data_IF_253851540139
#
_entry.id   IF_253851540139
#
_cell.length_a   1.000
_cell.length_b   1.000
_cell.length_c   1.000
_cell.angle_alpha   90.00
_cell.angle_beta   90.00
_cell.angle_gamma   90.00
#
_symmetry.space_group_name_H-M   'P 1'
#
loop_
_entity.id
_entity.type
_entity.pdbx_description
1 polymer ?
#
# COMPACT_ATOMS: atom_id res chain seq x y z
N UNK A 1 -13.58 13.02 -5.09
CA UNK A 1 -12.77 11.92 -4.67
C UNK A 1 -13.03 10.79 -3.82
N UNK A 2 -13.71 10.95 -2.81
CA UNK A 2 -14.12 10.12 -1.95
C UNK A 2 -14.81 8.57 -2.97
N UNK A 3 -15.25 8.66 -3.39
CA UNK A 3 -15.64 7.21 -4.77
C UNK A 3 -15.06 6.37 -5.16
N UNK A 4 -13.30 7.28 -5.99
CA UNK A 4 -12.65 6.51 -6.45
C UNK A 4 -11.42 5.93 -5.05
N UNK A 5 -11.14 6.63 -4.05
CA UNK A 5 -10.38 6.28 -3.22
C UNK A 5 -11.26 4.77 -2.74
N UNK A 6 -12.72 4.75 -1.92
CA UNK A 6 -13.14 3.58 -1.71
C UNK A 6 -13.47 2.57 -2.59
N UNK A 7 -13.49 2.98 -3.91
CA UNK A 7 -13.39 1.81 -4.84
C UNK A 7 -12.09 1.17 -5.19
N UNK A 8 -10.80 2.09 -5.15
CA UNK A 8 -9.53 1.66 -4.73
C UNK A 8 -9.43 0.49 -3.49
N UNK A 9 -9.72 0.65 -2.30
CA UNK A 9 -9.56 0.19 -1.21
C UNK A 9 -10.32 -0.82 -1.04
N UNK A 10 -11.38 -1.43 -1.68
CA UNK A 10 -12.05 -2.32 -1.99
C UNK A 10 -11.51 -3.48 -3.12
N UNK A 11 -11.08 -2.79 -4.29
CA UNK A 11 -10.38 -4.04 -4.92
C UNK A 11 -9.05 -4.35 -4.20
N UNK A 12 -8.17 -3.36 -3.66
CA UNK A 12 -7.17 -4.33 -2.99
C UNK A 12 -7.67 -5.42 -2.25
N UNK A 13 -8.81 -4.95 -1.25
CA UNK A 13 -9.01 -5.86 0.18
C UNK A 13 -9.48 -6.94 -0.96
N UNK A 14 -10.89 -7.03 -1.84
CA UNK A 14 -10.82 -8.24 -3.00
C UNK A 14 -9.50 -9.02 -3.15
N UNK A 15 -8.59 -8.28 -3.97
CA UNK A 15 -7.44 -8.91 -4.14
C UNK A 15 -6.98 -10.01 -3.27
N UNK A 16 -6.45 -9.47 -1.75
CA UNK A 16 -6.40 -9.81 -0.34
C UNK A 16 -6.97 -11.24 -0.45
N UNK A 17 -8.38 -10.56 -0.39
CA UNK A 17 -9.35 -11.92 0.09
C UNK A 17 -8.99 -13.10 -0.69
N UNK A 18 -9.29 -12.68 -2.07
CA UNK A 18 -9.78 -13.92 -3.39
C UNK A 18 -7.95 -14.16 -3.84
N UNK A 19 -6.90 -13.73 -3.20
CA UNK A 19 -5.35 -14.52 -2.97
C UNK A 19 -5.44 -15.71 -3.22
N UNK A 20 -4.59 -16.76 -3.68
CA UNK A 20 -3.69 -18.37 -3.42
C UNK A 20 -3.95 -18.74 -2.08
N UNK A 21 -4.91 -19.10 -1.10
CA UNK A 21 -4.40 -19.88 0.40
C UNK A 21 -2.92 -20.76 0.56
N UNK A 22 -2.29 -20.70 -0.38
CA UNK A 22 -1.06 -21.40 -0.41
C UNK A 22 0.48 -20.05 -0.67
N UNK A 23 0.19 -18.90 -0.76
CA UNK A 23 0.80 -17.80 -1.03
C UNK A 23 0.94 -17.26 0.33
N UNK A 24 1.76 -16.81 0.58
CA UNK A 24 2.50 -15.85 1.54
C UNK A 24 1.55 -14.58 1.79
N UNK A 25 1.81 -14.03 2.81
CA UNK A 25 0.36 -13.23 2.88
C UNK A 25 1.23 -11.40 2.44
N UNK A 26 2.04 -11.47 3.19
CA UNK A 26 3.35 -10.14 2.39
C UNK A 26 3.11 -10.13 0.74
N UNK A 27 3.21 -11.03 0.43
CA UNK A 27 3.70 -11.42 -1.02
C UNK A 27 2.07 -10.36 -1.75
N UNK A 28 1.01 -10.99 -1.67
CA UNK A 28 -0.19 -10.94 -1.69
C UNK A 28 -0.62 -9.64 -1.37
N UNK A 29 -0.37 -9.25 -0.24
CA UNK A 29 -0.46 -7.67 -0.06
C UNK A 29 0.11 -7.17 -0.77
N UNK A 30 1.58 -6.86 -1.19
CA UNK A 30 1.94 -5.94 -2.04
C UNK A 30 1.79 -6.26 -3.23
N UNK A 31 1.61 -7.31 -3.86
CA UNK A 31 1.14 -7.61 -4.99
C UNK A 31 -0.43 -6.75 -5.31
N UNK A 32 -1.00 -6.50 -4.68
CA UNK A 32 -2.54 -6.72 -4.24
C UNK A 32 -2.12 -4.73 -4.58
N UNK A 33 -1.67 -4.15 -3.10
CA UNK A 33 -1.19 -2.77 -3.47
C UNK A 33 -0.27 -2.40 -4.35
N UNK A 34 0.32 -2.55 -4.58
CA UNK A 34 1.22 -2.11 -6.11
C UNK A 34 0.03 -2.03 -7.55
N UNK A 35 -0.83 -3.37 -8.16
CA UNK A 35 -1.43 -3.47 -8.76
C UNK A 35 -2.39 -2.04 -8.96
N UNK A 36 -3.06 -1.80 -7.59
CA UNK A 36 -3.45 -0.80 -7.86
C UNK A 36 -2.31 0.43 -8.34
N UNK A 37 -1.21 0.42 -8.15
CA UNK A 37 -1.04 1.99 -8.62
C UNK A 37 -0.37 1.77 -9.86
N UNK A 38 -0.64 0.43 -10.69
CA UNK A 38 -0.26 0.34 -11.95
C UNK A 38 -1.26 0.48 -13.20
N UNK A 39 -3.12 -0.24 -12.43
CA UNK A 39 -4.21 0.05 -13.48
C UNK A 39 -4.87 1.52 -13.25
N UNK A 40 -4.33 2.57 -12.55
CA UNK A 40 -4.04 3.91 -13.04
C UNK A 40 -3.64 4.23 -14.27
N UNK A 41 -4.61 3.94 -15.00
CA UNK A 41 -3.98 4.77 -16.85
C UNK A 41 -3.77 6.08 -16.76
N UNK A 42 -2.35 6.42 -17.37
CA UNK A 42 -2.15 7.74 -17.31
C UNK A 42 -2.41 8.91 -16.89
N UNK A 43 -2.83 8.62 -15.24
CA UNK A 43 -2.87 9.89 -14.75
C UNK A 43 -2.45 10.90 -15.46
N UNK A 44 -3.00 11.75 -15.80
CA UNK A 44 -2.59 13.25 -16.35
C UNK A 44 -1.13 13.98 -15.41
N UNK A 45 -0.18 13.71 -16.19
CA UNK A 45 0.84 14.14 -15.68
C UNK A 45 0.65 15.32 -15.25
N UNK A 46 -0.20 16.10 -15.87
CA UNK A 46 0.10 17.43 -15.86
C UNK A 46 -0.96 17.54 -14.20
N UNK A 47 -1.94 17.20 -14.18
CA UNK A 47 -2.71 16.95 -12.91
C UNK A 47 -1.60 16.67 -11.78
N UNK A 48 -0.85 15.75 -12.04
CA UNK A 48 0.33 15.13 -10.66
C UNK A 48 1.02 16.06 -10.23
N UNK A 49 1.81 17.41 -11.32
CA UNK A 49 2.10 18.68 -11.67
C UNK A 49 1.67 19.57 -10.69
N UNK A 50 0.17 19.59 -10.58
CA UNK A 50 -0.22 20.77 -9.99
C UNK A 50 -0.54 20.32 -8.59
N UNK A 51 -0.33 19.16 -8.26
CA UNK A 51 -0.32 18.78 -6.78
C UNK A 51 1.02 18.78 -5.92
N UNK A 52 1.65 18.73 -6.76
CA UNK A 52 2.89 18.44 -6.50
C UNK A 52 3.32 19.69 -6.32
N UNK A 53 2.78 20.88 -6.82
CA UNK A 53 3.15 22.01 -6.72
C UNK A 53 2.57 23.01 -5.53
N UNK A 54 1.85 22.60 -4.82
CA UNK A 54 0.82 22.53 -3.18
C UNK A 54 1.23 21.88 -2.30
N UNK A 55 1.51 22.18 -1.78
CA UNK A 55 2.13 21.60 -0.07
C UNK A 55 0.78 21.06 0.40
N UNK A 56 -0.39 21.44 -0.07
CA UNK A 56 -1.86 21.58 0.73
C UNK A 56 -2.16 20.77 0.13
N UNK A 57 -2.44 20.22 -0.79
CA UNK A 57 -2.54 19.23 -2.32
C UNK A 57 -2.01 18.18 -2.15
N UNK A 58 -0.89 18.66 -1.73
CA UNK A 58 -0.17 16.46 -1.56
C UNK A 58 -0.15 16.29 -0.19
N UNK A 59 -0.45 17.42 0.99
CA UNK A 59 -0.91 16.67 2.06
C UNK A 59 -2.25 15.76 1.71
N UNK A 60 -2.85 16.56 1.56
CA UNK A 60 -4.68 15.86 1.34
C UNK A 60 -4.82 15.07 0.40
N UNK A 61 -4.14 14.77 -0.19
CA UNK A 61 -4.03 13.56 -1.50
C UNK A 61 -3.21 12.68 -0.48
N UNK A 62 -2.00 12.69 0.14
CA UNK A 62 -1.34 11.28 0.56
C UNK A 62 -2.34 11.33 1.86
N UNK A 63 -3.14 12.16 2.18
CA UNK A 63 -4.22 11.71 3.12
C UNK A 63 -5.18 10.71 2.96
N UNK A 64 -5.66 10.86 1.50
CA UNK A 64 -6.18 9.76 0.86
C UNK A 64 -5.79 8.44 0.84
N UNK A 65 -4.72 8.15 1.03
CA UNK A 65 -4.17 6.52 1.38
C UNK A 65 -4.69 5.96 2.92
N UNK A 66 -4.88 6.60 3.48
CA UNK A 66 -5.82 6.11 4.94
C UNK A 66 -6.95 5.41 4.82
N UNK A 67 -7.47 5.79 3.88
CA UNK A 67 -8.71 5.27 3.64
C UNK A 67 -8.82 3.51 3.17
N UNK A 68 -7.75 3.01 2.38
CA UNK A 68 -7.16 1.49 2.64
C UNK A 68 -7.07 0.95 3.62
N UNK A 69 -6.50 1.13 4.89
CA UNK A 69 -6.31 1.07 6.02
C UNK A 69 -7.36 0.04 6.48
N UNK A 70 -8.46 0.50 6.83
CA UNK A 70 -9.80 -0.03 7.20
C UNK A 70 -10.46 -1.23 6.48
N UNK A 71 -10.30 -1.51 5.47
CA UNK A 71 -10.97 -2.71 4.28
C UNK A 71 -9.42 -3.67 4.21
N UNK A 72 -8.67 -3.29 4.35
CA UNK A 72 -7.43 -3.93 4.38
C UNK A 72 -7.35 -4.84 5.78
N UNK A 73 -7.36 -4.21 6.64
CA UNK A 73 -7.53 -4.82 8.35
C UNK A 73 -9.00 -5.98 8.34
N UNK A 74 -10.05 -5.58 7.67
CA UNK A 74 -11.24 -6.41 7.42
C UNK A 74 -10.66 -7.72 6.72
N UNK A 75 -10.14 -7.37 5.65
CA UNK A 75 -9.33 -8.69 4.41
C UNK A 75 -8.60 -9.35 5.13
N UNK A 76 -7.56 -9.18 6.04
CA UNK A 76 -6.74 -10.07 6.85
C UNK A 76 -7.60 -10.52 7.85
N UNK A 77 -8.21 -10.44 8.43
CA UNK A 77 -9.09 -10.69 9.54
C UNK A 77 -9.62 -12.30 8.61
N UNK A 78 -10.38 -11.92 8.07
CA UNK A 78 -11.27 -12.51 7.31
C UNK A 78 -10.35 -13.52 6.33
N UNK A 79 -9.35 -13.60 5.66
CA UNK A 79 -9.05 -14.54 5.14
C UNK A 79 -7.48 -15.29 6.34
N UNK A 80 -7.54 -14.50 7.40
CA UNK A 80 -7.12 -15.38 9.03
C UNK A 80 -7.27 -15.19 9.81
N UNK A 81 -8.38 -16.05 9.98
CA UNK A 81 -9.36 -16.10 11.31
C UNK A 81 -8.42 -16.28 12.38
N UNK A 82 -7.06 -16.35 12.50
CA UNK A 82 -6.09 -16.65 13.96
C UNK A 82 -5.22 -15.40 14.06
N UNK A 83 -5.35 -14.32 13.41
CA UNK A 83 -4.65 -13.16 13.03
C UNK A 83 -5.97 -12.35 14.43
N UNK A 84 -4.75 -11.77 15.34
CA UNK A 84 -5.84 -10.79 15.79
C UNK A 84 -5.77 -9.26 15.46
N UNK A 85 -6.90 -9.17 15.55
CA UNK A 85 -7.75 -7.47 14.72
C UNK A 85 -7.08 -6.61 15.34
N UNK A 86 -6.49 -6.17 16.65
CA UNK A 86 -5.06 -5.56 16.70
C UNK A 86 -3.79 -5.22 16.12
N UNK A 87 -3.37 -6.75 15.40
CA UNK A 87 -2.62 -6.96 14.73
C UNK A 87 -2.70 -6.82 12.78
N UNK A 88 -4.15 -7.00 12.81
CA UNK A 88 -4.33 -7.04 11.42
C UNK A 88 -4.61 -5.06 11.28
N UNK A 89 -5.11 -4.49 12.27
CA UNK A 89 -5.07 -3.28 12.35
C UNK A 89 -4.00 -2.66 12.25
N UNK A 90 -3.07 -2.76 13.03
CA UNK A 90 -1.43 -2.27 12.94
C UNK A 90 -0.57 -2.82 11.78
N UNK A 91 -1.10 -3.81 11.15
CA UNK A 91 -0.09 -4.33 9.79
C UNK A 91 -1.09 -3.75 8.49
N UNK A 92 -2.05 -3.31 8.66
CA UNK A 92 -2.85 -2.44 7.55
C UNK A 92 -2.41 -0.98 7.65
N UNK A 93 -1.85 -0.51 9.00
CA UNK A 93 -1.53 0.79 9.12
C UNK A 93 -0.33 1.10 8.72
N UNK A 94 0.35 0.02 8.88
CA UNK A 94 1.91 -0.26 8.36
C UNK A 94 2.22 -0.09 7.00
N UNK A 95 1.51 -0.55 5.60
CA UNK A 95 0.71 -0.99 4.65
C UNK A 95 0.75 0.48 4.33
N UNK A 96 -0.33 1.46 5.03
CA UNK A 96 -0.85 2.75 4.90
C UNK A 96 0.45 3.37 4.76
N UNK A 97 1.21 3.48 5.88
CA UNK A 97 2.47 4.58 6.10
C UNK A 97 3.39 3.85 5.20
N UNK A 98 3.69 2.84 4.52
CA UNK A 98 4.33 2.29 3.60
C UNK A 98 4.18 3.21 2.12
N UNK A 99 3.05 3.47 1.60
CA UNK A 99 2.35 3.56 0.58
C UNK A 99 2.59 5.27 0.84
N UNK A 100 1.95 5.93 1.65
CA UNK A 100 2.62 7.06 2.10
C UNK A 100 3.81 7.75 2.10
N UNK A 101 4.58 7.00 2.26
CA UNK A 101 5.98 7.36 2.60
C UNK A 101 6.82 7.23 1.07
N UNK A 102 6.35 6.21 0.03
CA UNK A 102 6.74 6.03 -1.11
C UNK A 102 6.40 6.69 -2.24
N UNK A 103 4.45 7.02 -1.73
CA UNK A 103 4.06 8.20 -2.38
C UNK A 103 4.92 9.99 -2.31
N UNK A 104 5.38 10.30 -1.35
CA UNK A 104 5.82 11.51 -0.87
C UNK A 104 7.13 10.99 -1.37
N UNK A 105 7.92 10.61 -1.36
CA UNK A 105 9.40 10.33 -2.32
C UNK A 105 9.24 10.59 -3.17
N UNK A 106 8.49 10.12 -3.96
CA UNK A 106 7.75 10.40 -5.40
C UNK A 106 7.68 11.63 -5.98
N UNK A 107 6.62 11.99 -5.34
CA UNK A 107 6.69 13.44 -5.10
C UNK A 107 7.54 14.69 -5.25
N UNK A 108 8.55 13.90 -4.47
CA UNK A 108 9.90 15.00 -3.98
C UNK A 108 10.45 14.76 -5.52
N UNK A 109 10.94 13.57 -5.65
CA UNK A 109 11.89 13.85 -6.95
C UNK A 109 10.94 14.37 -8.50
N UNK A 110 9.63 14.02 -8.50
CA UNK A 110 9.22 14.86 -9.52
C UNK A 110 9.24 16.55 -9.55
N UNK A 111 9.59 17.15 -8.05
CA UNK A 111 9.95 18.44 -7.52
C UNK A 111 11.17 19.28 -8.31
N UNK A 112 12.06 17.77 -8.14
CA UNK A 112 13.83 18.40 -8.57
C UNK A 112 13.47 18.73 -10.23
N UNK A 113 14.55 19.51 -10.16
CA UNK A 113 14.79 20.23 -11.98
C UNK A 113 15.73 18.97 -12.65
N UNK A 114 15.04 18.33 -13.46
CA UNK A 114 16.22 17.58 -14.29
C UNK A 114 17.37 18.12 -14.40
N UNK A 115 18.51 17.68 -13.71
CA UNK A 115 19.85 17.54 -13.63
C UNK A 115 20.19 17.40 -15.57
N UNK A 116 19.79 16.52 -16.47
CA UNK A 116 19.66 16.37 -17.51
C UNK A 116 18.72 16.62 -18.67
N UNK A 117 18.77 17.64 -19.79
CA UNK A 117 17.32 17.52 -20.59
C UNK A 117 17.59 16.21 -21.63
N UNK A 118 16.79 15.09 -21.50
CA UNK A 118 16.96 13.76 -22.32
C UNK A 118 16.64 12.25 -21.98
N UNK A 119 16.58 12.30 -20.17
CA UNK A 119 16.38 11.03 -19.53
C UNK A 119 15.66 11.20 -18.38
N UNK A 120 14.26 10.84 -18.74
CA UNK A 120 13.22 11.25 -17.90
C UNK A 120 12.57 9.85 -18.06
N UNK A 121 13.52 8.85 -17.29
CA UNK A 121 12.71 7.71 -16.46
C UNK A 121 12.82 8.41 -15.00
N UNK A 122 11.96 8.83 -14.85
CA UNK A 122 12.35 9.52 -13.18
C UNK A 122 12.19 8.35 -12.09
N UNK A 123 13.28 8.28 -11.09
CA UNK A 123 13.58 7.20 -10.38
C UNK A 123 12.37 6.48 -9.69
N UNK A 124 12.69 5.81 -10.19
CA UNK A 124 11.20 4.53 -10.10
C UNK A 124 10.23 4.74 -10.44
N UNK A 125 9.43 3.68 -11.02
CA UNK A 125 7.95 4.07 -11.34
C UNK A 125 7.64 3.86 -9.99
N UNK A 126 6.43 4.69 -9.05
CA UNK A 126 5.21 5.09 -7.93
C UNK A 126 5.04 3.08 -7.61
N UNK A 127 4.73 2.26 -8.67
CA UNK A 127 4.57 1.28 -8.61
C UNK A 127 6.16 0.37 -8.20
N UNK A 128 6.92 0.77 -8.48
CA UNK A 128 8.67 0.51 -7.50
C UNK A 128 8.61 1.04 -6.39
N UNK A 129 8.49 2.44 -6.41
CA UNK A 129 8.64 2.56 -4.86
C UNK A 129 7.57 2.22 -4.15
N UNK A 130 6.49 2.21 -4.04
CA UNK A 130 5.49 1.69 -3.45
C UNK A 130 6.30 -0.12 -3.10
N UNK A 131 6.35 -0.86 -4.29
CA UNK A 131 7.08 -2.25 -3.86
C UNK A 131 8.18 -2.13 -2.72
N UNK A 132 9.30 -1.29 -3.29
CA UNK A 132 10.31 -1.43 -1.86
C UNK A 132 10.09 -0.48 -0.90
N UNK A 133 9.34 0.24 -0.33
CA UNK A 133 8.92 0.73 0.53
C UNK A 133 8.02 -0.63 1.64
N UNK A 134 7.07 -1.56 0.99
CA UNK A 134 6.40 -2.38 1.59
C UNK A 134 7.01 -4.17 1.87
N UNK A 135 8.36 -3.79 0.95
CA UNK A 135 9.31 -5.48 1.28
C UNK A 135 9.72 -5.79 2.41
N UNK A 136 10.06 -4.35 3.14
CA UNK A 136 10.64 -4.56 4.80
C UNK A 136 9.45 -4.99 5.70
N UNK A 137 8.30 -4.82 4.72
CA UNK A 137 6.87 -5.54 5.79
C UNK A 137 6.24 -6.76 5.75
N UNK A 138 7.20 -7.62 4.58
CA UNK A 138 7.20 -8.85 4.36
C UNK A 138 7.07 -10.01 5.53
N UNK A 139 8.45 -9.93 6.48
CA UNK A 139 8.18 -10.76 7.25
C UNK A 139 7.33 -10.69 8.38
N UNK A 140 6.86 -9.62 9.01
CA UNK A 140 6.01 -9.59 9.81
C UNK A 140 4.52 -9.66 9.15
N UNK A 141 4.43 -9.32 7.91
CA UNK A 141 2.93 -10.04 7.60
C UNK A 141 2.73 -11.33 7.24
N UNK A 142 3.89 -12.30 6.75
CA UNK A 142 4.28 -13.52 6.81
C UNK A 142 4.08 -14.52 8.56
N UNK A 143 4.80 -13.58 9.52
CA UNK A 143 4.82 -14.15 10.55
C UNK A 143 3.66 -14.13 11.57
N UNK A 144 2.58 -13.08 11.38
CA UNK A 144 1.47 -12.75 11.84
C UNK A 144 0.69 -13.69 11.38
N UNK A 145 0.27 -14.66 10.18
CA UNK A 145 -0.17 -15.78 9.86
C UNK A 145 0.40 -16.90 10.38
N UNK A 146 1.47 -16.90 10.61
CA UNK A 146 2.45 -18.72 11.30
C UNK A 146 2.06 -18.39 12.82
N UNK A 147 1.95 -17.14 13.73
CA UNK A 147 1.56 -17.49 14.93
C UNK A 147 0.25 -17.50 15.87
N UNK A 148 -0.11 -19.21 15.12
CA UNK A 148 -0.77 -19.41 16.78
C UNK A 148 -1.06 -20.72 16.33
N UNK A 149 -0.49 -22.07 16.60
CA UNK A 149 -1.32 -23.12 16.91
C UNK A 149 -1.02 -23.77 18.62
N UNK A 150 -1.87 -23.80 19.61
CA UNK A 150 -1.62 -24.06 20.83
C UNK A 150 -0.96 -23.65 21.86
N UNK A 151 -1.47 -22.52 22.00
CA UNK A 151 -1.68 -22.24 24.02
C UNK A 151 -2.02 -23.74 24.64
N UNK A 152 -1.40 -24.49 24.85
CA UNK A 152 -2.09 -25.47 25.23
C UNK A 152 -1.46 -24.97 26.93
N UNK A 153 -2.32 -25.15 27.98
CA UNK A 153 -1.61 -24.92 29.36
C UNK A 153 -1.29 -26.89 30.12
N UNK A 154 -0.02 -26.57 30.35
CA UNK A 154 0.39 -27.58 30.94
C UNK A 154 0.63 -27.28 32.24
N UNK A 155 -0.27 -27.81 33.35
CA UNK A 155 -0.24 -28.51 34.48
C UNK A 155 -0.01 -27.12 35.60
#
# INVERSE_FOLDING_TARGET
>A
MAAVTGDRAAHIAAAVTAGPTGRRLGEVVIDAVVASYGDAGPQPRDAMVMIAASSVLRACYVDTITAIEGPLAEAIVERCPGIGRLTAEVLSASVGAAARTALRHWLQAASEPPSMPGFVVPSGSLPDLVRAALTPLAPALDDATTTRPAQCPAT
#
